data_IF_830714182507
#
_entry.id   IF_830714182507
#
_cell.length_a   1.000
_cell.length_b   1.000
_cell.length_c   1.000
_cell.angle_alpha   90.00
_cell.angle_beta   90.00
_cell.angle_gamma   90.00
#
_symmetry.space_group_name_H-M   'P 1'
#
loop_
_entity.id
_entity.type
_entity.pdbx_description
1 polymer ?
#
# COMPACT_ATOMS: atom_id res chain seq x y z
N UNK A 1 2.07 27.47 -7.14
CA UNK A 1 1.75 26.91 -6.07
C UNK A 1 0.82 25.80 -7.33
N UNK A 2 1.19 23.99 -6.97
CA UNK A 2 0.59 23.26 -7.68
C UNK A 2 -0.37 22.45 -6.83
N UNK A 3 -1.52 22.88 -7.07
CA UNK A 3 -2.70 22.25 -6.29
C UNK A 3 -2.54 21.02 -6.68
N UNK A 4 -2.06 20.03 -5.49
CA UNK A 4 -1.85 18.49 -5.82
C UNK A 4 -3.68 17.81 -5.04
N UNK A 5 -3.73 16.77 -6.21
CA UNK A 5 -5.25 16.36 -6.37
C UNK A 5 -5.29 15.99 -4.98
N UNK A 6 -6.87 15.58 -3.85
CA UNK A 6 -7.14 14.68 -3.08
C UNK A 6 -6.55 13.79 -2.60
N UNK A 7 -6.57 13.02 -4.06
CA UNK A 7 -6.37 11.57 -4.19
C UNK A 7 -4.68 11.25 -3.63
N UNK A 8 -3.74 12.22 -4.11
CA UNK A 8 -2.18 11.99 -3.88
C UNK A 8 -2.12 12.49 -2.50
N UNK A 9 -2.86 13.39 -2.07
CA UNK A 9 -2.65 14.35 -0.69
C UNK A 9 -2.82 13.11 0.16
N UNK A 10 -4.36 12.25 0.23
CA UNK A 10 -4.57 11.11 0.58
C UNK A 10 -3.85 9.84 1.05
N UNK A 11 -2.63 9.60 0.17
CA UNK A 11 -1.69 8.42 0.27
C UNK A 11 -1.18 8.15 1.11
N UNK A 12 -1.41 6.66 1.50
CA UNK A 12 -0.56 6.67 2.79
C UNK A 12 0.64 6.66 2.52
N UNK A 13 1.19 6.79 3.81
CA UNK A 13 2.51 7.58 4.18
C UNK A 13 3.20 6.42 4.65
N UNK A 14 2.87 5.01 5.51
CA UNK A 14 3.49 3.76 5.90
C UNK A 14 1.95 2.67 5.92
N UNK A 15 2.86 1.86 5.95
CA UNK A 15 1.84 0.55 5.86
C UNK A 15 0.80 0.00 6.86
N UNK A 16 0.65 0.93 7.86
CA UNK A 16 -0.40 0.87 8.64
C UNK A 16 -1.55 1.67 8.45
N UNK A 17 -1.44 2.53 7.23
CA UNK A 17 -2.02 4.01 7.29
C UNK A 17 -3.10 3.11 5.57
N UNK A 18 -3.00 1.82 5.39
CA UNK A 18 -3.54 1.24 4.49
C UNK A 18 -4.83 0.25 4.93
N UNK A 19 -5.86 1.00 3.87
CA UNK A 19 -7.06 0.32 4.85
C UNK A 19 -8.06 -0.36 3.22
N UNK A 20 -8.35 -1.57 4.21
CA UNK A 20 -8.99 -2.75 3.57
C UNK A 20 -8.12 -3.62 3.10
N UNK A 21 -6.69 -3.66 3.06
CA UNK A 21 -6.10 -4.77 2.59
C UNK A 21 -5.20 -5.32 3.59
N UNK A 22 -5.91 -5.83 4.95
CA UNK A 22 -5.36 -6.46 6.14
C UNK A 22 -5.06 -7.80 5.62
N UNK A 23 -5.40 -8.67 4.77
CA UNK A 23 -4.94 -9.71 4.52
C UNK A 23 -3.05 -9.63 3.67
N UNK A 24 -2.87 -8.60 3.42
CA UNK A 24 -1.69 -7.83 2.61
C UNK A 24 -0.88 -7.45 3.90
N UNK A 25 -1.37 -6.77 4.61
CA UNK A 25 -0.45 -5.02 5.09
C UNK A 25 -0.76 -5.12 6.84
N UNK A 26 -1.34 -6.08 7.36
CA UNK A 26 -2.09 -6.55 8.84
C UNK A 26 -0.75 -6.86 9.75
N UNK A 27 -0.88 -7.67 10.28
CA UNK A 27 -0.22 -8.05 11.38
C UNK A 27 0.51 -9.54 10.59
N UNK A 28 -0.23 -10.15 10.50
CA UNK A 28 0.32 -11.39 9.52
C UNK A 28 0.52 -11.17 8.38
N UNK A 29 -0.06 -10.29 7.33
CA UNK A 29 0.13 -9.93 5.78
C UNK A 29 1.90 -10.39 5.35
N UNK A 30 1.78 -10.80 4.05
CA UNK A 30 2.73 -11.23 3.53
C UNK A 30 3.87 -9.73 3.36
N UNK A 31 3.10 -8.90 2.70
CA UNK A 31 3.49 -7.35 2.19
C UNK A 31 4.48 -7.25 3.59
N UNK A 32 3.60 -7.00 5.14
CA UNK A 32 4.14 -6.63 6.06
C UNK A 32 4.97 -7.05 6.47
N UNK A 33 5.62 -8.59 6.82
CA UNK A 33 6.63 -9.25 6.41
C UNK A 33 7.50 -9.35 6.13
N UNK A 34 7.68 -8.85 4.59
CA UNK A 34 8.78 -8.63 3.44
C UNK A 34 8.99 -7.02 3.92
N UNK A 35 8.49 -6.54 3.87
CA UNK A 35 8.69 -4.98 4.80
C UNK A 35 9.48 -5.15 6.10
N UNK A 36 8.85 -5.70 7.07
CA UNK A 36 9.61 -5.26 8.21
C UNK A 36 11.16 -6.19 7.95
N UNK A 37 11.10 -7.50 7.16
CA UNK A 37 12.71 -8.56 7.36
C UNK A 37 13.36 -7.31 6.16
N UNK A 38 12.97 -6.42 5.40
CA UNK A 38 13.69 -5.55 4.50
C UNK A 38 14.35 -6.57 4.02
N UNK A 39 13.48 -7.58 3.59
CA UNK A 39 13.44 -8.21 2.12
C UNK A 39 12.40 -8.23 0.94
N UNK A 40 11.96 -7.05 -0.35
CA UNK A 40 10.60 -7.47 -0.84
C UNK A 40 11.23 -8.23 -1.90
N UNK A 41 10.25 -8.97 -2.47
CA UNK A 41 10.25 -9.35 -3.85
C UNK A 41 9.63 -8.40 -4.98
N UNK A 42 9.92 -8.94 -6.29
CA UNK A 42 9.06 -8.13 -7.53
C UNK A 42 7.28 -8.65 -7.05
N UNK A 43 6.44 -7.85 -7.12
CA UNK A 43 5.64 -8.10 -6.71
C UNK A 43 4.48 -7.45 -8.05
N UNK A 44 3.63 -8.04 -8.14
CA UNK A 44 2.27 -8.19 -9.29
C UNK A 44 1.17 -7.56 -8.87
N UNK A 45 0.44 -5.82 -8.38
CA UNK A 45 -0.65 -5.70 -7.95
C UNK A 45 -2.15 -5.76 -8.79
N UNK A 46 -2.71 -7.12 -9.05
CA UNK A 46 -3.81 -6.94 -9.60
C UNK A 46 -5.42 -6.95 -8.65
N UNK A 47 -6.33 -5.97 -9.52
CA UNK A 47 -7.44 -5.81 -9.44
C UNK A 47 -8.37 -4.92 -9.15
N UNK A 48 -9.66 -4.63 -9.24
CA UNK A 48 -10.59 -3.52 -9.61
C UNK A 48 -9.69 -1.75 -9.48
N UNK A 49 -10.53 -0.58 -10.04
CA UNK A 49 -9.61 0.63 -9.68
C UNK A 49 -10.33 1.27 -8.31
N UNK A 50 -9.21 1.85 -7.58
CA UNK A 50 -9.96 2.20 -6.94
C UNK A 50 -9.08 1.82 -5.39
N UNK A 51 -8.60 0.47 -5.48
CA UNK A 51 -8.00 -0.90 -4.43
C UNK A 51 -7.32 -0.15 -3.28
N UNK A 52 -6.19 0.63 -4.06
CA UNK A 52 -4.94 0.83 -3.25
C UNK A 52 -3.88 0.03 -3.53
N UNK A 53 -4.18 -0.58 -5.13
CA UNK A 53 -2.65 -0.98 -5.83
C UNK A 53 -1.74 -0.14 -6.15
N UNK A 54 -1.99 1.22 -6.89
CA UNK A 54 -0.78 2.23 -6.36
C UNK A 54 -0.23 2.65 -4.97
N UNK A 55 -0.95 3.06 -4.04
CA UNK A 55 -0.85 3.57 -2.95
C UNK A 55 0.10 2.99 -2.27
N UNK A 56 0.04 1.06 -2.32
CA UNK A 56 0.86 0.37 -1.99
C UNK A 56 2.50 0.18 -2.03
N UNK A 57 2.34 0.59 -3.28
CA UNK A 57 3.30 0.35 -4.48
C UNK A 57 4.47 1.31 -4.46
#
# INVERSE_FOLDING_TARGET
>A
MLTEPLASRMRPRNIDEVIGQQHLVGETGIIRRMVNAKRLSSMIFYGPPGIGKTSIA
#
